data_IF_648804923568
#
_entry.id   IF_648804923568
#
_cell.length_a   1.000
_cell.length_b   1.000
_cell.length_c   1.000
_cell.angle_alpha   90.00
_cell.angle_beta   90.00
_cell.angle_gamma   90.00
#
_symmetry.space_group_name_H-M   'P 1'
#
loop_
_entity.id
_entity.type
_entity.pdbx_description
1 polymer ?
#
# COMPACT_ATOMS: atom_id res chain seq x y z
N UNK A 1 10.07 18.85 -5.96
CA UNK A 1 9.99 18.64 -7.73
C UNK A 1 8.91 17.59 -7.34
N UNK A 2 9.50 16.13 -7.36
CA UNK A 2 8.39 14.61 -7.64
C UNK A 2 7.12 14.70 -6.96
N UNK A 3 6.97 14.91 -5.70
CA UNK A 3 5.89 15.34 -5.03
C UNK A 3 4.84 16.25 -5.48
N UNK A 4 5.39 17.45 -6.10
CA UNK A 4 4.58 18.42 -6.45
C UNK A 4 3.76 18.17 -8.14
N UNK A 5 4.69 17.30 -8.60
CA UNK A 5 4.24 17.17 -10.22
C UNK A 5 2.44 16.93 -10.01
N UNK A 6 1.80 16.25 -9.35
CA UNK A 6 0.87 16.35 -9.40
C UNK A 6 -0.39 17.60 -8.91
N UNK A 7 0.70 18.27 -8.17
CA UNK A 7 -0.01 19.92 -7.97
C UNK A 7 0.22 20.77 -8.75
N UNK A 8 1.36 20.68 -9.81
CA UNK A 8 1.65 21.75 -10.66
C UNK A 8 0.73 21.13 -11.68
N UNK A 9 0.34 20.10 -12.52
CA UNK A 9 -0.33 19.88 -13.48
C UNK A 9 -2.01 19.94 -13.51
N UNK A 10 -2.53 19.71 -12.33
CA UNK A 10 -3.53 19.72 -11.91
C UNK A 10 -4.34 20.53 -10.47
N UNK A 11 -3.90 21.47 -10.09
CA UNK A 11 -3.62 22.24 -9.14
C UNK A 11 -3.84 23.66 -9.88
N UNK A 12 -5.00 25.05 -9.38
CA UNK A 12 -4.82 26.40 -9.88
C UNK A 12 -4.13 26.93 -8.34
N UNK A 13 -3.08 26.68 -7.70
CA UNK A 13 -3.03 26.91 -5.89
C UNK A 13 -1.45 27.52 -6.25
N UNK A 14 -1.60 28.75 -5.70
CA UNK A 14 0.01 29.16 -5.80
C UNK A 14 1.18 28.34 -5.88
N UNK A 15 2.29 28.82 -6.47
CA UNK A 15 3.39 28.30 -6.06
C UNK A 15 3.45 27.90 -4.50
N UNK A 16 3.63 28.64 -3.34
CA UNK A 16 3.64 28.86 -1.99
C UNK A 16 2.70 27.85 -1.58
N UNK A 17 1.70 27.65 -2.26
CA UNK A 17 0.75 26.58 -1.23
C UNK A 17 1.11 25.13 -1.84
N UNK A 18 1.45 24.83 -3.55
CA UNK A 18 2.18 23.55 -3.93
C UNK A 18 3.08 23.54 -2.90
N UNK A 19 4.10 24.18 -3.11
CA UNK A 19 5.10 23.90 -2.04
C UNK A 19 4.89 23.40 -0.29
N UNK A 20 4.13 24.17 0.01
CA UNK A 20 3.73 23.64 1.73
C UNK A 20 3.17 22.83 1.22
N UNK A 21 2.09 22.05 0.58
CA UNK A 21 1.51 20.93 0.81
C UNK A 21 2.23 19.78 0.22
N UNK A 22 3.33 19.68 -0.60
CA UNK A 22 4.40 19.21 -1.05
C UNK A 22 5.15 18.54 0.44
N UNK A 23 5.39 19.37 0.96
CA UNK A 23 6.27 19.58 2.10
C UNK A 23 5.45 18.55 3.19
N UNK A 24 4.25 18.89 3.45
CA UNK A 24 2.96 18.00 3.89
C UNK A 24 2.75 16.85 3.90
N UNK A 25 3.00 16.23 2.63
CA UNK A 25 3.10 14.95 2.23
C UNK A 25 4.10 14.59 2.15
N UNK A 26 5.92 14.98 2.43
CA UNK A 26 6.84 14.36 2.31
C UNK A 26 6.89 14.24 4.28
N UNK A 27 6.39 15.24 5.22
CA UNK A 27 6.73 14.90 6.53
C UNK A 27 5.31 13.36 6.71
N UNK A 28 4.22 13.58 5.87
CA UNK A 28 2.86 12.30 6.39
C UNK A 28 3.84 10.84 6.10
N UNK A 29 5.24 11.70 5.75
CA UNK A 29 5.57 9.80 4.76
C UNK A 29 7.10 9.80 5.56
N UNK A 30 7.18 10.53 6.68
CA UNK A 30 8.75 10.94 7.53
C UNK A 30 9.56 11.04 6.32
N UNK A 31 9.64 11.79 5.83
CA UNK A 31 10.74 12.05 4.43
C UNK A 31 11.19 13.43 3.94
N UNK A 32 10.73 14.38 5.55
CA UNK A 32 10.89 15.78 5.32
C UNK A 32 12.33 16.01 5.15
N UNK A 33 13.19 15.40 5.55
CA UNK A 33 14.78 15.47 5.39
C UNK A 33 15.32 15.36 4.38
N UNK A 34 14.45 14.51 3.67
CA UNK A 34 14.97 14.16 2.12
C UNK A 34 14.24 15.09 1.02
N UNK A 35 13.73 16.09 1.48
CA UNK A 35 13.37 17.03 0.57
C UNK A 35 13.63 17.57 -0.80
N UNK A 36 15.16 17.58 -0.45
CA UNK A 36 16.23 17.83 -1.37
C UNK A 36 17.34 16.66 -2.07
N UNK A 37 17.02 15.60 -1.79
CA UNK A 37 17.46 14.63 -2.27
C UNK A 37 16.82 13.80 -3.88
N UNK A 38 17.84 13.35 -4.55
CA UNK A 38 17.21 12.64 -5.43
C UNK A 38 17.12 11.38 -5.88
N UNK A 39 16.20 10.64 -6.64
CA UNK A 39 15.90 9.22 -6.43
C UNK A 39 16.75 8.39 -6.02
N UNK A 40 17.94 8.53 -6.89
CA UNK A 40 18.95 7.59 -6.57
C UNK A 40 19.37 8.38 -5.80
N UNK A 41 19.62 9.10 -4.69
CA UNK A 41 20.04 9.33 -3.06
C UNK A 41 19.59 8.53 -2.07
N UNK A 42 18.70 8.10 -2.62
CA UNK A 42 17.02 7.64 -0.91
C UNK A 42 17.06 5.70 -1.38
N UNK A 43 16.84 5.83 -0.93
CA UNK A 43 16.46 3.55 -0.66
C UNK A 43 15.27 3.38 -1.19
N UNK A 44 15.29 2.21 -1.90
CA UNK A 44 14.24 1.88 -2.24
C UNK A 44 12.70 1.56 -1.55
N UNK A 45 12.56 1.30 -0.29
CA UNK A 45 11.88 1.96 0.98
C UNK A 45 11.33 3.31 1.00
N UNK A 46 12.04 4.26 0.75
CA UNK A 46 11.97 6.06 0.82
C UNK A 46 11.60 6.49 -0.27
N UNK A 47 11.51 5.66 -1.43
CA UNK A 47 11.25 5.99 -2.95
C UNK A 47 9.82 5.34 -2.94
N UNK A 48 9.66 4.13 -2.39
CA UNK A 48 7.86 3.59 -2.37
C UNK A 48 7.50 4.74 -1.59
N UNK A 49 7.98 5.16 -0.18
CA UNK A 49 7.10 6.11 0.48
C UNK A 49 7.03 7.67 -0.16
N UNK A 50 8.23 8.02 -1.41
CA UNK A 50 7.53 9.16 -1.96
C UNK A 50 6.74 9.32 -3.02
N UNK A 51 6.32 7.77 -3.35
CA UNK A 51 5.38 7.53 -4.43
C UNK A 51 3.92 7.72 -3.40
N UNK A 52 3.76 7.56 -2.53
CA UNK A 52 2.55 7.46 -1.79
C UNK A 52 2.55 9.07 -1.32
N UNK A 53 3.77 9.70 -0.85
CA UNK A 53 3.85 11.01 -0.42
C UNK A 53 2.64 11.82 -2.08
N UNK A 54 3.44 11.26 -3.00
CA UNK A 54 3.03 12.21 -4.36
C UNK A 54 1.58 11.76 -5.15
N UNK A 55 1.14 10.72 -4.58
CA UNK A 55 -0.29 9.94 -4.89
C UNK A 55 -1.51 10.86 -3.99
N UNK A 56 -0.87 11.28 -2.44
CA UNK A 56 -2.28 11.89 -1.62
C UNK A 56 -1.89 13.52 -1.57
N UNK A 57 -1.38 13.99 -2.60
CA UNK A 57 -0.90 15.69 -2.64
C UNK A 57 -2.39 16.04 -3.45
N UNK A 58 -3.19 15.24 -3.82
CA UNK A 58 -4.23 16.02 -4.75
C UNK A 58 -5.67 16.00 -3.86
N UNK A 59 -5.18 15.35 -2.06
CA UNK A 59 -6.38 15.08 -1.82
C UNK A 59 -7.69 13.67 -2.07
N UNK A 60 -7.10 12.81 -2.46
CA UNK A 60 -7.79 11.88 -3.41
C UNK A 60 -8.86 11.45 -2.42
N UNK A 61 -10.04 10.92 -3.04
CA UNK A 61 -10.77 9.76 -2.30
C UNK A 61 -10.70 8.95 -2.45
N UNK A 62 -9.76 8.00 -3.69
CA UNK A 62 -9.35 6.62 -4.11
C UNK A 62 -8.16 6.60 -3.85
N UNK A 63 -7.67 5.39 -3.70
CA UNK A 63 -5.98 5.61 -3.91
C UNK A 63 -6.03 4.22 -4.52
N UNK A 64 -4.87 3.99 -5.31
CA UNK A 64 -4.81 2.61 -5.97
C UNK A 64 -3.53 2.72 -5.57
N UNK A 65 -2.75 1.33 -5.07
CA UNK A 65 -1.71 0.50 -4.94
C UNK A 65 -1.25 -0.39 -5.28
N UNK A 66 -0.51 -0.48 -6.70
CA UNK A 66 0.71 -1.86 -7.25
C UNK A 66 1.33 -2.45 -6.63
N UNK A 67 1.52 -3.54 -6.19
CA UNK A 67 2.38 -4.02 -5.26
C UNK A 67 3.18 -2.76 -4.31
N UNK A 68 2.82 -2.34 -3.81
CA UNK A 68 3.79 -0.98 -2.89
C UNK A 68 4.82 -1.79 -2.31
N UNK A 69 4.95 -3.09 -1.60
CA UNK A 69 6.15 -3.54 -1.04
C UNK A 69 6.94 -4.15 -1.87
N UNK A 70 6.87 -4.50 -2.86
CA UNK A 70 7.47 -5.38 -4.27
C UNK A 70 8.91 -4.64 -4.40
N UNK A 71 9.91 -5.73 -3.71
CA UNK A 71 11.35 -5.99 -3.81
C UNK A 71 11.99 -5.04 -2.42
N UNK A 72 11.14 -5.13 -1.55
CA UNK A 72 11.40 -4.58 0.27
C UNK A 72 11.78 -5.62 0.98
N UNK A 73 12.84 -5.60 1.93
CA UNK A 73 12.77 -6.81 2.97
C UNK A 73 11.70 -6.56 3.89
N UNK A 74 11.21 -7.51 4.56
CA UNK A 74 10.03 -7.76 5.15
C UNK A 74 9.95 -6.70 6.38
N UNK A 75 10.62 -6.35 7.32
CA UNK A 75 10.44 -5.03 7.81
C UNK A 75 10.22 -3.68 7.77
N UNK A 76 10.68 -3.75 6.05
CA UNK A 76 10.35 -2.28 5.68
C UNK A 76 8.86 -2.60 4.69
N UNK A 77 8.72 -4.01 4.50
CA UNK A 77 7.14 -3.53 4.11
C UNK A 77 6.30 -3.65 5.03
N UNK A 78 6.32 -3.73 6.02
CA UNK A 78 5.60 -3.42 7.57
C UNK A 78 5.43 -2.28 7.40
N UNK A 79 6.24 -1.40 7.51
CA UNK A 79 6.54 0.00 7.55
C UNK A 79 5.23 0.96 6.13
N UNK A 80 5.63 -0.06 5.23
CA UNK A 80 4.64 0.59 3.69
C UNK A 80 2.93 0.28 4.13
N UNK A 81 2.73 -0.86 4.96
CA UNK A 81 1.51 -1.65 5.07
C UNK A 81 0.70 -0.20 6.09
N UNK A 82 1.50 -0.56 7.06
CA UNK A 82 1.18 0.84 8.43
C UNK A 82 0.77 1.84 7.84
N UNK A 83 1.94 2.41 7.05
CA UNK A 83 1.79 4.16 6.57
C UNK A 83 0.72 3.91 5.92
N UNK A 84 0.28 2.89 4.65
CA UNK A 84 -0.65 2.87 3.65
C UNK A 84 -2.29 2.66 4.63
N UNK A 85 -2.30 1.81 5.89
CA UNK A 85 -3.73 1.73 6.29
C UNK A 85 -3.70 3.16 7.74
N UNK A 86 -2.69 3.77 7.99
CA UNK A 86 -2.97 5.51 8.81
C UNK A 86 -2.90 6.42 7.38
N UNK A 87 -2.73 6.40 6.53
CA UNK A 87 -3.45 7.20 5.63
C UNK A 87 -4.79 7.43 5.29
N UNK A 88 -5.03 6.04 4.65
CA UNK A 88 -6.57 5.09 4.68
C UNK A 88 -7.19 6.05 5.83
N UNK A 89 -7.03 5.60 6.66
CA UNK A 89 -7.91 6.11 7.89
C UNK A 89 -8.40 7.29 8.21
N UNK A 90 -6.94 7.98 8.32
CA UNK A 90 -6.58 9.68 8.30
C UNK A 90 -7.44 10.62 7.54
N UNK A 91 -7.31 9.98 6.32
CA UNK A 91 -8.24 10.59 5.56
C UNK A 91 -9.34 10.48 4.62
N UNK A 92 -9.98 9.33 5.40
CA UNK A 92 -11.01 8.66 5.26
C UNK A 92 -10.87 8.40 3.52
N UNK A 93 -9.80 7.57 3.08
CA UNK A 93 -9.71 7.10 1.65
C UNK A 93 -10.01 5.88 1.04
N UNK A 94 -10.84 5.70 0.19
CA UNK A 94 -10.92 4.21 -0.14
C UNK A 94 -9.93 3.43 -0.56
N UNK A 95 -8.68 2.64 -0.11
CA UNK A 95 -7.71 2.01 -0.71
C UNK A 95 -7.91 0.78 -1.00
N UNK A 96 -7.62 0.68 -2.64
CA UNK A 96 -7.79 -0.38 -3.34
C UNK A 96 -5.90 -0.85 -3.29
N UNK A 97 -5.65 -2.12 -2.76
CA UNK A 97 -3.91 -2.27 -3.03
C UNK A 97 -4.15 -3.77 -3.36
N UNK A 98 -3.45 -3.82 -5.13
CA UNK A 98 -3.14 -5.15 -5.45
C UNK A 98 -1.65 -5.72 -4.88
N UNK A 99 -1.93 -7.10 -4.26
CA UNK A 99 -0.51 -7.52 -4.22
C UNK A 99 -0.86 -8.99 -3.82
N UNK A 100 0.40 -9.82 -3.94
CA UNK A 100 0.18 -10.97 -3.67
C UNK A 100 1.04 -11.62 -2.23
N UNK A 101 1.31 -10.88 -1.75
CA UNK A 101 1.74 -11.06 -0.13
C UNK A 101 0.71 -10.97 0.49
N UNK A 102 0.82 -12.20 1.55
CA UNK A 102 -0.66 -12.36 2.51
C UNK A 102 -0.48 -11.91 4.08
N UNK A 103 1.13 -11.39 3.82
CA UNK A 103 1.10 -10.61 5.27
C UNK A 103 0.89 -9.03 4.92
N UNK A 104 0.56 -8.48 3.64
CA UNK A 104 0.14 -7.02 3.76
C UNK A 104 -1.39 -7.66 3.70
N UNK A 105 -1.93 -8.54 3.07
CA UNK A 105 -3.08 -8.77 2.69
C UNK A 105 -3.91 -8.74 4.52
N UNK A 106 -3.29 -9.79 5.35
CA UNK A 106 -3.95 -10.42 6.80
C UNK A 106 -3.63 -8.42 7.27
N UNK A 107 -2.76 -7.90 7.24
CA UNK A 107 -1.63 -6.92 8.21
C UNK A 107 -3.13 -5.55 7.86
N UNK A 108 -3.62 -5.70 6.65
CA UNK A 108 -4.32 -3.89 6.27
C UNK A 108 -5.68 -4.31 5.20
N UNK A 109 -5.82 -5.64 5.01
CA UNK A 109 -6.81 -5.86 4.28
C UNK A 109 -8.40 -6.16 5.37
N UNK A 110 -9.14 -5.35 4.99
CA UNK A 110 -10.48 -4.93 5.30
C UNK A 110 -11.23 -6.12 4.46
N UNK A 111 -11.53 -6.15 3.09
CA UNK A 111 -12.24 -6.95 2.05
C UNK A 111 -11.46 -7.34 1.25
N UNK A 112 -11.45 -8.47 1.08
CA UNK A 112 -10.42 -9.08 0.31
C UNK A 112 -11.00 -9.68 -1.08
N UNK A 113 -10.76 -9.81 -1.91
CA UNK A 113 -11.12 -10.31 -3.39
C UNK A 113 -9.82 -11.19 -4.06
N UNK A 114 -9.97 -12.37 -3.94
CA UNK A 114 -9.27 -12.99 -5.24
C UNK A 114 -9.80 -13.18 -6.67
N UNK A 115 -8.61 -12.61 -7.45
CA UNK A 115 -8.70 -12.94 -8.73
C UNK A 115 -7.82 -13.72 -9.10
N UNK A 116 -8.23 -14.79 -10.29
CA UNK A 116 -7.48 -15.96 -11.11
C UNK A 116 -8.15 -15.16 -12.13
N UNK A 117 -6.89 -15.80 -13.25
CA UNK A 117 -7.42 -16.10 -14.52
C UNK A 117 -8.27 -14.85 -15.26
N UNK A 118 -8.04 -13.51 -14.59
CA UNK A 118 -9.22 -12.24 -15.26
C UNK A 118 -10.52 -12.42 -14.65
N UNK A 119 -10.65 -13.01 -13.28
CA UNK A 119 -12.10 -13.13 -12.93
C UNK A 119 -11.74 -13.43 -11.54
N UNK A 120 -13.06 -12.89 -11.07
CA UNK A 120 -13.25 -12.61 -9.54
C UNK A 120 -13.96 -14.36 -9.12
N UNK A 121 -12.76 -15.21 -8.15
CA UNK A 121 -12.59 -16.54 -7.72
C UNK A 121 -13.13 -16.41 -6.00
N UNK A 122 -13.43 -15.32 -5.65
CA UNK A 122 -13.79 -15.65 -4.24
C UNK A 122 -13.24 -13.68 -3.67
N UNK A 123 -14.11 -13.58 -3.28
CA UNK A 123 -14.64 -12.15 -1.78
C UNK A 123 -15.26 -12.73 -0.44
N UNK A 124 -14.36 -11.91 0.14
CA UNK A 124 -14.80 -12.17 1.87
C UNK A 124 -13.65 -11.00 3.09
N UNK A 125 -13.48 -11.31 3.89
CA UNK A 125 -12.75 -10.65 5.06
C UNK A 125 -12.04 -11.27 5.24
N UNK A 126 -10.54 -10.63 5.99
CA UNK A 126 -9.17 -11.65 6.22
C UNK A 126 -9.72 -12.05 7.34
N UNK A 127 -11.30 -12.52 8.50
CA UNK A 127 -11.27 -13.39 9.25
C UNK A 127 -11.68 -14.98 8.20
N UNK A 128 -12.28 -14.35 6.79
CA UNK A 128 -13.03 -15.89 6.39
C UNK A 128 -11.91 -16.28 5.62
N UNK A 129 -11.16 -15.79 5.25
CA UNK A 129 -9.87 -16.21 4.34
C UNK A 129 -8.98 -17.19 4.31
N UNK A 130 -9.24 -18.02 5.53
CA UNK A 130 -8.16 -18.83 6.09
C UNK A 130 -9.54 -20.42 6.36
N UNK A 131 -10.48 -19.57 6.42
CA UNK A 131 -11.84 -20.61 6.71
C UNK A 131 -12.59 -20.58 4.83
N UNK A 132 -12.01 -20.17 4.10
CA UNK A 132 -12.66 -20.40 2.55
C UNK A 132 -12.75 -22.05 1.94
N UNK A 133 -13.97 -22.30 1.56
CA UNK A 133 -13.80 -23.61 1.10
C UNK A 133 -13.25 -23.37 -0.41
N UNK A 134 -13.15 -22.69 -1.07
CA UNK A 134 -12.60 -22.38 -2.34
C UNK A 134 -11.01 -23.06 -2.44
N UNK A 135 -10.64 -23.84 -3.26
CA UNK A 135 -9.56 -24.34 -3.29
C UNK A 135 -8.95 -23.99 -4.16
N UNK A 136 -8.76 -22.95 -4.88
CA UNK A 136 -7.55 -22.22 -5.67
C UNK A 136 -6.97 -21.16 -4.59
N UNK A 137 -7.88 -20.63 -4.03
CA UNK A 137 -7.61 -19.33 -3.15
C UNK A 137 -7.04 -20.40 -1.97
N UNK A 138 -7.24 -21.27 -1.38
CA UNK A 138 -6.48 -22.31 -0.65
C UNK A 138 -4.77 -22.83 -1.05
N UNK A 139 -5.16 -23.35 -2.23
CA UNK A 139 -3.66 -23.72 -3.06
C UNK A 139 -2.65 -22.30 -3.31
N UNK A 140 -3.14 -20.97 -3.19
CA UNK A 140 -2.20 -19.84 -3.23
C UNK A 140 -1.99 -19.61 -1.85
N UNK A 141 -3.12 -19.43 -1.21
CA UNK A 141 -2.70 -19.43 0.51
C UNK A 141 -1.36 -19.79 1.39
N UNK A 142 -1.74 -21.12 0.90
CA UNK A 142 -1.01 -22.37 1.69
C UNK A 142 0.15 -22.84 0.24
N UNK A 143 0.86 -22.24 -0.24
CA UNK A 143 1.61 -22.33 -1.14
C UNK A 143 3.20 -22.49 -0.43
N UNK A 144 2.90 -21.79 0.49
CA UNK A 144 4.17 -22.34 1.09
C UNK A 144 4.35 -22.76 2.53
N UNK A 145 5.13 -23.60 2.58
CA UNK A 145 5.31 -24.89 3.71
C UNK A 145 5.14 -24.17 5.59
N UNK A 146 5.29 -22.27 5.01
CA UNK A 146 4.84 -22.03 7.05
C UNK A 146 3.39 -22.04 7.13
N UNK A 147 2.77 -21.64 6.26
CA UNK A 147 1.46 -21.25 5.65
C UNK A 147 0.63 -22.29 6.51
N UNK A 148 0.95 -23.26 5.89
CA UNK A 148 0.58 -24.69 5.90
C UNK A 148 0.73 -25.33 7.16
N UNK A 149 1.67 -25.44 8.14
CA UNK A 149 1.77 -25.43 9.53
C UNK A 149 1.11 -25.02 10.56
N UNK A 150 0.16 -23.78 9.97
CA UNK A 150 -0.21 -22.71 10.92
C UNK A 150 -2.16 -23.11 11.13
N UNK A 151 -2.10 -23.85 9.32
CA UNK A 151 -3.59 -24.52 9.29
C UNK A 151 -3.63 -26.00 9.76
N UNK A 152 -3.03 -26.40 10.37
CA UNK A 152 -2.91 -27.60 10.77
C UNK A 152 -2.95 -27.46 12.62
N UNK A 153 -2.23 -26.78 13.11
CA UNK A 153 -2.44 -26.21 14.46
C UNK A 153 -3.35 -25.84 14.80
N UNK A 154 -4.48 -25.14 13.64
CA UNK A 154 -5.43 -24.20 14.17
C UNK A 154 -6.53 -25.48 13.84
N UNK A 155 -6.66 -26.41 13.26
CA UNK A 155 -7.50 -27.48 13.30
C UNK A 155 -7.69 -28.23 14.66
#
# INVERSE_FOLDING_TARGET
ENVMFPLDMFSNDTLRDRIRRARFCLDRVNLIDAQKKYPGEISGGMQKRVAIARAIALNPQYLFCDEPNSGLDPKTSLVIDELIHDITTEYNITTIVNTHDMNSVMGIGDSIIYIYQGHKEWEGTKDEVFNATNQRLNDFIFASDLLKKVKEENK
#
